data_IF_294412080643
#
_entry.id   IF_294412080643
#
_cell.length_a   1.000
_cell.length_b   1.000
_cell.length_c   1.000
_cell.angle_alpha   90.00
_cell.angle_beta   90.00
_cell.angle_gamma   90.00
#
_symmetry.space_group_name_H-M   'P 1'
#
loop_
_entity.id
_entity.type
_entity.pdbx_description
1 polymer ?
#
# COMPACT_ATOMS: atom_id res chain seq x y z
N UNK A 1 -6.13 -6.44 19.53
CA UNK A 1 -7.62 -6.46 19.69
C UNK A 1 -8.48 -8.04 20.19
N UNK A 2 -8.41 -9.10 19.22
CA UNK A 2 -9.12 -10.36 19.84
C UNK A 2 -8.42 -10.54 21.50
N UNK A 3 -7.33 -10.64 21.33
CA UNK A 3 -7.25 -11.55 23.20
C UNK A 3 -7.47 -9.93 24.31
N UNK A 4 -8.21 -9.46 23.38
CA UNK A 4 -8.99 -8.12 24.70
C UNK A 4 -10.58 -8.16 24.71
N UNK A 5 -10.70 -8.65 23.56
CA UNK A 5 -12.24 -8.85 23.41
C UNK A 5 -12.63 -9.88 22.78
N UNK A 6 -12.34 -10.94 23.77
CA UNK A 6 -12.13 -12.73 23.83
C UNK A 6 -14.03 -12.99 23.41
N UNK A 7 -14.59 -11.98 23.59
CA UNK A 7 -16.25 -12.37 23.45
C UNK A 7 -17.12 -11.71 22.33
N UNK A 8 -16.51 -10.98 21.82
CA UNK A 8 -16.85 -10.06 21.23
C UNK A 8 -16.66 -10.11 19.23
N UNK A 9 -17.58 -10.10 18.36
CA UNK A 9 -17.53 -10.54 16.95
C UNK A 9 -16.67 -9.01 16.30
N UNK A 10 -15.57 -8.83 15.78
CA UNK A 10 -14.98 -8.23 14.98
C UNK A 10 -15.20 -7.94 13.44
N UNK A 11 -15.20 -6.90 13.26
CA UNK A 11 -15.63 -7.07 12.00
C UNK A 11 -14.82 -5.22 11.50
N UNK A 12 -13.65 -5.85 10.27
CA UNK A 12 -12.74 -4.73 9.30
C UNK A 12 -13.64 -4.74 8.68
N UNK A 13 -13.47 -3.37 7.82
CA UNK A 13 -14.29 -2.96 7.29
C UNK A 13 -12.72 -1.91 6.10
N UNK A 14 -12.69 -2.83 5.07
CA UNK A 14 -12.68 -1.50 3.78
C UNK A 14 -13.20 -0.26 2.79
N UNK A 15 -12.89 0.64 2.83
CA UNK A 15 -14.04 1.38 2.10
C UNK A 15 -13.77 3.03 1.44
N UNK A 16 -13.68 3.82 1.04
CA UNK A 16 -12.93 4.94 0.61
C UNK A 16 -14.32 5.97 0.54
N UNK A 17 -14.04 7.08 1.06
CA UNK A 17 -14.97 8.23 1.34
C UNK A 17 -16.26 8.24 -0.28
N UNK A 18 -16.14 7.96 -1.19
CA UNK A 18 -16.41 8.09 -2.56
C UNK A 18 -17.10 6.73 -2.49
N UNK A 19 -16.78 5.96 -2.73
CA UNK A 19 -16.80 4.27 -2.75
C UNK A 19 -18.14 3.68 -1.53
N UNK A 20 -17.71 4.48 -0.28
CA UNK A 20 -18.60 3.63 1.13
C UNK A 20 -17.61 2.71 1.63
N UNK A 21 -18.46 1.25 1.45
CA UNK A 21 -18.15 0.28 1.78
C UNK A 21 -17.86 -0.92 0.91
N UNK A 22 -16.92 -1.39 0.77
CA UNK A 22 -16.49 -2.50 -0.58
C UNK A 22 -16.23 -3.39 0.02
N UNK A 23 -15.45 -4.03 0.98
CA UNK A 23 -15.00 -5.55 1.27
C UNK A 23 -15.48 -5.40 3.55
N UNK A 24 -15.57 -6.49 3.61
CA UNK A 24 -14.85 -7.10 5.20
C UNK A 24 -14.42 -7.97 5.64
N UNK A 25 -14.03 -8.12 6.77
CA UNK A 25 -13.46 -9.21 7.10
C UNK A 25 -14.04 -9.81 8.36
N UNK A 26 -15.11 -10.87 8.84
CA UNK A 26 -15.76 -10.81 9.94
C UNK A 26 -14.72 -11.68 10.68
N UNK A 27 -14.09 -11.72 12.25
CA UNK A 27 -13.79 -12.13 13.51
C UNK A 27 -11.81 -12.54 12.10
N UNK A 28 -11.65 -11.85 11.58
CA UNK A 28 -10.35 -12.28 10.89
C UNK A 28 -10.34 -13.67 10.41
N UNK A 29 -11.54 -14.02 9.49
CA UNK A 29 -11.62 -15.37 8.80
C UNK A 29 -10.52 -15.10 7.24
N UNK A 30 -10.80 -13.93 6.88
CA UNK A 30 -10.13 -13.73 5.50
C UNK A 30 -8.75 -14.19 5.86
N UNK A 31 -8.14 -14.60 4.48
CA UNK A 31 -7.15 -14.60 4.03
C UNK A 31 -6.00 -13.41 4.72
N UNK A 32 -5.13 -13.41 5.17
CA UNK A 32 -3.51 -12.76 5.51
C UNK A 32 -3.54 -11.57 4.37
N UNK A 33 -3.34 -10.55 4.95
CA UNK A 33 -2.90 -9.77 4.04
C UNK A 33 -3.88 -9.32 3.04
N UNK A 34 -5.36 -9.51 3.14
CA UNK A 34 -6.59 -9.49 2.24
C UNK A 34 -7.28 -8.37 3.12
N UNK A 35 -7.89 -7.76 2.59
CA UNK A 35 -9.10 -6.57 2.98
C UNK A 35 -10.70 -7.42 3.32
N UNK A 36 -10.26 -8.21 2.72
CA UNK A 36 -11.88 -9.02 3.14
C UNK A 36 -12.50 -9.33 1.61
N UNK A 37 -13.75 -10.28 2.20
CA UNK A 37 -14.84 -10.10 1.38
C UNK A 37 -15.54 -9.41 0.71
N UNK A 38 -15.71 -9.48 -0.66
CA UNK A 38 -16.09 -8.34 -1.53
C UNK A 38 -17.83 -8.24 -0.85
N UNK A 39 -18.52 -7.52 -0.35
CA UNK A 39 -19.99 -7.37 -0.44
C UNK A 39 -20.73 -7.20 -1.62
N UNK A 40 -21.95 -8.57 -1.36
CA UNK A 40 -22.75 -8.76 -2.58
C UNK A 40 -23.24 -8.02 -3.19
N UNK A 41 -23.21 -6.75 -3.01
CA UNK A 41 -23.86 -5.38 -3.15
C UNK A 41 -22.64 -4.50 -4.02
N UNK A 42 -21.66 -4.81 -4.03
CA UNK A 42 -20.78 -4.15 -4.36
C UNK A 42 -19.81 -4.64 -5.73
N UNK A 43 -19.96 -4.08 -6.92
CA UNK A 43 -18.92 -4.40 -8.62
C UNK A 43 -17.84 -4.43 -8.40
N UNK A 44 -16.46 -4.58 -8.88
CA UNK A 44 -15.35 -4.90 -8.33
C UNK A 44 -14.75 -4.53 -10.12
N UNK A 45 -14.40 -3.37 -10.73
CA UNK A 45 -13.79 -3.77 -11.63
C UNK A 45 -11.95 -3.12 -11.72
N UNK A 46 -11.21 -3.92 -12.26
CA UNK A 46 -9.20 -3.81 -12.18
C UNK A 46 -9.05 -2.97 -13.38
N UNK A 47 -8.81 -2.17 -13.63
CA UNK A 47 -8.19 -1.26 -14.96
C UNK A 47 -7.05 -1.61 -15.30
N UNK A 48 -6.18 -1.06 -16.12
CA UNK A 48 -5.09 -1.33 -16.62
C UNK A 48 -4.06 -2.51 -15.58
N UNK A 49 -4.36 -3.45 -16.04
CA UNK A 49 -3.94 -5.04 -14.95
C UNK A 49 -2.66 -5.06 -15.59
N UNK A 50 -1.71 -4.75 -14.90
CA UNK A 50 -0.30 -6.10 -14.97
C UNK A 50 -0.34 -7.43 -15.33
N UNK A 51 0.62 -7.81 -15.59
CA UNK A 51 1.27 -9.77 -15.87
C UNK A 51 0.93 -10.25 -14.28
N UNK A 52 0.72 -9.47 -13.11
CA UNK A 52 0.00 -10.51 -11.81
C UNK A 52 -1.05 -10.18 -11.89
N UNK A 53 -1.77 -9.22 -12.76
CA UNK A 53 -3.11 -9.45 -12.61
C UNK A 53 -3.91 -8.09 -11.56
N UNK A 54 -2.67 -7.44 -10.90
CA UNK A 54 -3.18 -5.84 -10.37
C UNK A 54 -3.34 -5.03 -11.03
N UNK A 55 -4.39 -4.17 -11.00
CA UNK A 55 -4.84 -3.56 -12.17
C UNK A 55 -5.54 -1.87 -10.50
N UNK A 56 -5.88 -0.78 -11.43
CA UNK A 56 -6.33 0.06 -10.90
C UNK A 56 -7.93 -0.18 -10.28
N UNK A 57 -8.40 -0.08 -8.66
CA UNK A 57 -9.64 -0.41 -8.20
C UNK A 57 -10.49 0.63 -8.99
N UNK A 58 -11.68 0.22 -9.39
CA UNK A 58 -12.95 1.08 -9.47
C UNK A 58 -14.19 0.03 -9.01
N UNK A 59 -15.15 0.83 -8.43
CA UNK A 59 -15.73 0.05 -7.61
C UNK A 59 -17.32 0.84 -8.36
N UNK A 60 -18.42 -0.31 -8.36
CA UNK A 60 -20.05 0.29 -8.54
C UNK A 60 -20.57 -0.27 -7.57
N UNK A 61 -21.77 0.62 -6.96
CA UNK A 61 -22.39 0.52 -6.15
C UNK A 61 -23.98 1.40 -5.69
N UNK A 62 -24.78 0.94 -5.05
CA UNK A 62 -25.69 2.03 -4.93
C UNK A 62 -25.32 2.57 -3.32
N UNK A 63 -24.37 2.36 -2.58
CA UNK A 63 -23.56 3.34 -1.98
C UNK A 63 -22.33 3.98 -2.11
N UNK A 64 -22.63 4.36 -3.47
CA UNK A 64 -21.26 5.78 -3.59
C UNK A 64 -21.64 7.33 -3.57
N UNK A 65 -20.76 8.13 -3.13
CA UNK A 65 -21.22 9.34 -3.30
C UNK A 65 -21.89 10.39 -4.12
N UNK A 66 -23.06 11.30 -3.63
CA UNK A 66 -23.61 11.86 -4.70
C UNK A 66 -22.58 13.16 -5.34
N UNK A 67 -21.05 13.16 -5.25
CA UNK A 67 -20.39 14.13 -5.38
C UNK A 67 -19.71 14.88 -4.23
N UNK A 68 -18.65 15.92 -4.46
CA UNK A 68 -18.13 16.88 -3.82
C UNK A 68 -19.03 18.25 -4.07
N UNK A 69 -19.12 18.94 -3.21
CA UNK A 69 -19.08 20.26 -3.21
C UNK A 69 -18.65 21.03 -4.61
N UNK A 70 -19.66 21.84 -5.14
CA UNK A 70 -19.56 22.76 -6.56
C UNK A 70 -18.29 21.88 -7.33
N UNK A 71 -18.86 20.44 -7.27
CA UNK A 71 -18.16 19.73 -8.49
C UNK A 71 -19.41 18.90 -9.63
N UNK A 72 -19.51 18.04 -10.55
CA UNK A 72 -20.75 17.55 -11.17
C UNK A 72 -21.26 16.53 -10.24
N UNK A 73 -21.98 16.29 -10.08
CA UNK A 73 -23.15 15.28 -9.49
C UNK A 73 -22.68 13.81 -10.14
N UNK A 74 -22.52 12.60 -8.72
CA UNK A 74 -22.23 11.65 -9.12
C UNK A 74 -23.64 10.92 -9.25
N UNK A 75 -24.34 10.08 -10.43
CA UNK A 75 -25.20 9.63 -10.35
C UNK A 75 -25.28 8.00 -9.74
N UNK A 76 -26.36 7.78 -8.98
CA UNK A 76 -26.33 6.03 -8.73
C UNK A 76 -25.68 5.27 -9.55
N UNK A 77 -24.99 4.26 -8.66
CA UNK A 77 -24.50 3.16 -9.60
C UNK A 77 -23.38 3.28 -10.84
N UNK A 78 -23.00 4.54 -10.51
CA UNK A 78 -21.55 5.40 -11.45
C UNK A 78 -20.59 4.18 -11.10
N UNK A 79 -19.86 3.95 -12.10
CA UNK A 79 -18.49 3.82 -11.87
C UNK A 79 -17.43 4.47 -10.90
N UNK A 80 -16.88 4.52 -9.80
CA UNK A 80 -15.90 5.19 -9.17
C UNK A 80 -14.46 4.53 -9.26
N UNK A 81 -13.65 4.97 -9.57
CA UNK A 81 -11.97 4.88 -9.76
C UNK A 81 -11.59 5.48 -8.22
N UNK A 82 -11.32 4.32 -7.42
CA UNK A 82 -10.37 4.77 -6.35
C UNK A 82 -8.77 5.06 -6.66
N UNK A 83 -7.90 5.68 -5.88
CA UNK A 83 -6.44 5.47 -5.65
C UNK A 83 -6.39 4.52 -5.61
N UNK A 84 -6.56 3.67 -5.46
CA UNK A 84 -5.51 2.26 -4.73
C UNK A 84 -5.72 0.88 -6.17
N UNK A 85 -4.44 0.04 -6.27
CA UNK A 85 -3.81 -0.45 -6.99
C UNK A 85 -4.47 -1.78 -6.30
N UNK A 86 -5.13 -2.99 -6.66
CA UNK A 86 -5.60 -4.17 -6.20
C UNK A 86 -5.61 -5.52 -7.13
N UNK A 87 -5.61 -6.48 -6.69
CA UNK A 87 -6.14 -7.74 -7.34
C UNK A 87 -6.89 -8.75 -6.36
N UNK A 88 -7.76 -9.77 -6.86
CA UNK A 88 -8.66 -10.09 -6.61
C UNK A 88 -8.34 -11.73 -6.44
N UNK A 89 -8.41 -12.39 -5.22
CA UNK A 89 -8.11 -14.03 -5.47
C UNK A 89 -9.21 -14.70 -4.80
N UNK A 90 -9.53 -15.74 -4.98
CA UNK A 90 -10.46 -16.55 -4.42
C UNK A 90 -11.39 -15.49 -3.17
N UNK A 91 -11.72 -15.05 -4.00
CA UNK A 91 -13.13 -13.41 -3.83
C UNK A 91 -13.16 -13.18 -3.03
N UNK A 92 -11.50 -12.77 -2.21
CA UNK A 92 -10.65 -11.85 -1.56
C UNK A 92 -10.25 -10.35 -2.40
N UNK A 93 -10.58 -9.47 -1.64
CA UNK A 93 -9.48 -8.47 -2.28
C UNK A 93 -8.86 -8.13 -1.43
N UNK A 94 -7.17 -7.47 -2.08
CA UNK A 94 -5.88 -7.24 -1.90
C UNK A 94 -5.45 -5.98 -2.36
N UNK A 95 -5.43 -5.59 -1.47
CA UNK A 95 -4.63 -3.89 -1.70
C UNK A 95 -3.24 -4.10 -1.97
N UNK A 96 -2.46 -3.57 -2.99
CA UNK A 96 -1.49 -3.55 -2.93
C UNK A 96 -0.54 -2.08 -2.42
N UNK A 97 -1.44 -0.96 -3.27
CA UNK A 97 -0.65 0.55 -2.75
C UNK A 97 -1.78 1.30 -3.33
N UNK A 98 -1.30 2.53 -3.47
CA UNK A 98 -1.64 3.59 -3.66
C UNK A 98 -1.03 3.85 -5.04
N UNK A 99 -1.92 4.35 -6.20
CA UNK A 99 -1.79 5.31 -7.18
C UNK A 99 -0.63 6.11 -7.38
N UNK A 100 -0.57 6.98 -6.47
CA UNK A 100 0.16 8.23 -6.08
C UNK A 100 1.69 7.91 -4.99
N UNK A 101 1.25 6.62 -4.71
CA UNK A 101 2.83 6.10 -4.30
C UNK A 101 3.58 5.25 -5.23
N UNK A 102 2.80 4.42 -6.28
CA UNK A 102 3.63 3.65 -7.15
C UNK A 102 4.77 4.24 -8.04
N UNK A 103 5.96 3.89 -7.85
CA UNK A 103 6.87 4.06 -8.20
C UNK A 103 7.48 3.24 -9.55
N UNK A 104 7.69 3.70 -10.81
CA UNK A 104 8.24 3.43 -12.40
C UNK A 104 9.53 3.10 -12.09
N UNK A 105 9.92 1.83 -12.02
CA UNK A 105 11.34 1.30 -11.95
C UNK A 105 11.69 0.60 -13.43
N UNK A 106 11.88 1.25 -14.27
CA UNK A 106 12.49 0.77 -15.60
C UNK A 106 11.56 -0.04 -16.36
N UNK A 107 10.02 0.44 -15.86
CA UNK A 107 9.16 0.49 -17.02
C UNK A 107 8.03 -0.11 -16.08
N UNK A 108 8.66 -1.20 -15.10
CA UNK A 108 7.56 -1.97 -14.13
C UNK A 108 7.22 -0.64 -13.15
N UNK A 109 5.61 -1.77 -13.22
CA UNK A 109 4.86 -1.07 -11.57
C UNK A 109 5.91 -1.50 -10.50
N UNK A 110 6.21 -0.54 -9.54
CA UNK A 110 6.63 -1.34 -8.00
C UNK A 110 5.86 -0.65 -7.08
N UNK A 111 5.27 -1.38 -5.77
CA UNK A 111 4.34 -0.86 -4.93
C UNK A 111 5.01 -0.90 -3.76
N UNK A 112 5.59 0.05 -3.31
CA UNK A 112 6.20 0.11 -2.05
C UNK A 112 5.82 -0.27 -0.88
N UNK A 113 4.60 -0.50 -0.76
CA UNK A 113 3.81 -1.32 0.55
C UNK A 113 3.88 -2.68 0.32
N UNK A 114 4.32 -2.86 -0.60
CA UNK A 114 4.58 -4.92 -0.63
C UNK A 114 5.65 -5.26 0.05
N UNK A 115 6.62 -4.25 -0.33
CA UNK A 115 8.09 -4.31 0.23
C UNK A 115 8.58 -3.73 1.67
N UNK A 116 7.47 -2.55 2.20
CA UNK A 116 7.69 -2.43 3.63
C UNK A 116 6.98 -3.12 4.28
N UNK A 117 5.90 -4.32 3.91
CA UNK A 117 5.42 -4.63 4.65
C UNK A 117 5.73 -6.15 5.18
N UNK A 118 6.91 -6.39 3.92
CA UNK A 118 8.06 -7.60 4.00
C UNK A 118 9.19 -7.19 5.02
N UNK A 119 9.60 -5.92 4.79
CA UNK A 119 10.87 -5.03 5.63
C UNK A 119 10.11 -4.98 7.12
N UNK A 120 9.25 -4.69 7.49
CA UNK A 120 8.39 -4.48 8.96
C UNK A 120 7.88 -5.64 9.13
N UNK A 121 8.45 -7.49 8.53
CA UNK A 121 8.69 -8.43 9.56
C UNK A 121 9.86 -8.88 10.00
N UNK A 122 10.65 -8.22 9.86
CA UNK A 122 11.96 -8.39 10.45
C UNK A 122 12.17 -7.91 11.94
N UNK A 123 12.65 -9.35 12.68
CA UNK A 123 12.80 -8.68 13.94
C UNK A 123 13.72 -7.26 14.21
N UNK A 124 13.46 -6.58 15.12
CA UNK A 124 14.23 -5.01 15.16
C UNK A 124 14.02 -4.32 14.48
N UNK A 125 12.72 -4.08 13.41
CA UNK A 125 12.65 -3.25 12.46
C UNK A 125 11.32 -2.30 13.34
N UNK A 126 11.29 -1.81 13.29
CA UNK A 126 10.38 -0.72 13.88
C UNK A 126 9.24 0.09 12.94
N UNK A 127 9.73 0.47 11.46
CA UNK A 127 9.06 1.36 10.66
C UNK A 127 10.22 1.33 9.39
N UNK A 128 9.17 1.20 8.52
CA UNK A 128 10.13 0.96 7.06
C UNK A 128 9.17 1.84 5.50
N UNK A 129 9.50 2.55 5.19
CA UNK A 129 9.27 3.22 4.05
C UNK A 129 10.13 3.14 2.77
N UNK A 130 9.19 2.73 1.54
CA UNK A 130 10.07 2.85 0.65
C UNK A 130 9.75 4.28 -0.40
N UNK A 131 10.79 4.55 -1.21
CA UNK A 131 10.09 6.43 -1.42
C UNK A 131 11.15 6.09 -3.24
N UNK A 132 10.80 6.51 -3.91
CA UNK A 132 11.55 6.97 -5.54
C UNK A 132 12.56 7.62 -5.38
N UNK A 133 13.75 7.61 -5.88
CA UNK A 133 14.74 8.38 -6.30
C UNK A 133 14.98 8.45 -7.66
N UNK A 134 14.95 9.79 -8.15
CA UNK A 134 15.29 9.84 -9.83
C UNK A 134 16.26 9.29 -9.92
N UNK A 135 16.31 8.46 -11.60
CA UNK A 135 17.47 7.77 -11.66
C UNK A 135 17.52 7.79 -13.38
N UNK A 136 18.90 7.97 -13.86
CA UNK A 136 18.83 8.18 -15.25
C UNK A 136 18.35 7.33 -15.97
N UNK A 137 18.94 5.94 -16.08
CA UNK A 137 18.42 4.83 -16.68
C UNK A 137 17.48 4.03 -16.22
N UNK A 138 16.41 4.36 -15.34
CA UNK A 138 15.38 3.44 -14.75
C UNK A 138 14.51 4.52 -14.73
N UNK A 139 14.48 5.70 -15.11
CA UNK A 139 13.14 6.64 -14.29
C UNK A 139 13.65 7.04 -12.69
N UNK A 140 13.44 5.82 -12.11
CA UNK A 140 13.40 6.07 -10.65
C UNK A 140 14.20 4.30 -10.48
N UNK A 141 14.70 4.60 -8.75
CA UNK A 141 14.95 3.65 -8.15
C UNK A 141 14.15 3.95 -6.77
N UNK A 142 14.44 2.59 -6.30
CA UNK A 142 13.76 2.33 -5.03
C UNK A 142 14.62 2.35 -3.84
N UNK A 143 14.45 3.37 -2.55
CA UNK A 143 15.09 3.98 -1.60
C UNK A 143 14.78 2.91 -0.43
N UNK A 144 14.97 2.20 0.39
CA UNK A 144 14.31 1.86 1.73
C UNK A 144 15.09 2.68 2.80
N UNK A 145 14.25 3.76 3.26
CA UNK A 145 14.58 4.01 4.28
C UNK A 145 13.61 3.69 5.58
N UNK A 146 14.43 3.23 6.68
CA UNK A 146 13.85 2.08 8.31
C UNK A 146 14.54 3.19 9.71
N UNK A 147 13.76 2.67 10.88
CA UNK A 147 14.20 2.72 11.69
C UNK A 147 14.08 1.27 12.14
N UNK A 148 15.66 1.00 13.17
CA UNK A 148 15.30 -0.43 13.67
C UNK A 148 16.42 -0.90 14.52
N UNK A 149 16.60 -1.60 15.64
CA UNK A 149 17.90 -1.50 16.19
C UNK A 149 19.64 -2.29 15.55
N UNK A 150 19.62 -2.57 14.80
CA UNK A 150 20.44 -2.73 13.92
C UNK A 150 20.62 -2.27 12.38
N UNK A 151 21.47 -2.27 11.24
CA UNK A 151 21.77 -1.89 10.38
C UNK A 151 21.60 -3.27 9.47
N UNK A 152 20.70 -2.87 8.23
CA UNK A 152 20.17 -4.21 7.57
C UNK A 152 21.46 -4.35 6.60
N UNK A 153 22.16 -5.79 6.63
CA UNK A 153 23.07 -5.93 5.55
C UNK A 153 22.02 -6.39 4.06
N UNK A 154 22.75 -5.55 3.17
CA UNK A 154 21.95 -5.36 1.62
C UNK A 154 21.92 -6.61 1.39
N UNK A 155 22.66 -7.82 1.10
CA UNK A 155 22.70 -9.00 0.76
C UNK A 155 21.95 -10.28 1.24
N UNK A 156 21.91 -9.60 2.40
CA UNK A 156 20.57 -10.81 3.58
C UNK A 156 19.59 -10.11 2.92
N UNK A 157 18.99 -8.69 2.84
CA UNK A 157 17.82 -8.09 2.63
C UNK A 157 17.50 -8.25 1.27
N UNK A 158 18.25 -8.15 0.31
CA UNK A 158 17.96 -8.65 -0.79
C UNK A 158 17.69 -10.40 -1.28
N UNK A 159 18.38 -10.83 -0.61
CA UNK A 159 17.78 -12.22 -0.87
C UNK A 159 16.49 -12.73 -0.06
N UNK A 160 16.15 -12.28 0.98
CA UNK A 160 15.00 -12.13 1.78
C UNK A 160 13.80 -11.62 0.84
N UNK A 161 14.31 -10.60 0.26
CA UNK A 161 12.87 -10.32 -0.51
C UNK A 161 12.85 -11.24 -1.88
N UNK A 162 13.71 -11.09 -2.38
CA UNK A 162 13.88 -11.74 -3.67
C UNK A 162 12.79 -13.58 -3.26
N UNK A 163 12.69 -13.66 -2.31
CA UNK A 163 11.67 -15.04 -1.94
C UNK A 163 10.00 -14.80 -2.65
N UNK A 164 10.11 -13.45 -2.32
CA UNK A 164 9.01 -13.01 -3.17
C UNK A 164 8.10 -11.81 -4.03
N UNK A 165 9.56 -11.16 -4.36
CA UNK A 165 9.57 -10.26 -4.87
C UNK A 165 10.10 -10.11 -5.89
N UNK A 166 9.67 -9.80 -7.06
CA UNK A 166 10.89 -9.52 -7.96
C UNK A 166 11.89 -9.16 -7.99
N UNK A 167 13.16 -8.75 -8.94
CA UNK A 167 14.22 -8.71 -8.80
C UNK A 167 14.41 -6.76 -8.87
N UNK A 168 13.41 -6.59 -9.65
CA UNK A 168 13.20 -4.76 -9.65
C UNK A 168 12.61 -3.61 -8.44
N UNK A 169 11.82 -5.32 -7.75
CA UNK A 169 11.03 -4.62 -6.20
C UNK A 169 12.17 -4.48 -5.14
N UNK A 170 13.22 -4.65 -5.24
CA UNK A 170 14.10 -4.79 -4.45
C UNK A 170 14.81 -3.55 -4.40
N UNK A 171 14.99 -2.78 -3.21
CA UNK A 171 15.35 -1.13 -3.01
C UNK A 171 17.11 -1.39 -3.41
N UNK A 172 17.35 -0.38 -3.94
CA UNK A 172 18.51 -0.35 -4.74
C UNK A 172 19.29 0.09 -3.45
N UNK A 173 18.97 1.26 -2.37
CA UNK A 173 19.78 1.80 -1.22
C UNK A 173 18.87 1.66 0.10
N UNK A 174 19.83 1.49 1.17
CA UNK A 174 19.03 1.35 2.27
C UNK A 174 19.82 2.41 2.99
N UNK A 175 18.62 3.18 4.29
CA UNK A 175 19.10 4.46 5.20
C UNK A 175 18.50 4.17 6.20
N UNK A 176 18.96 4.00 7.18
CA UNK A 176 18.66 4.06 9.05
C UNK A 176 18.70 5.31 9.01
N UNK A 177 17.29 5.49 9.56
CA UNK A 177 17.37 6.95 10.88
C UNK A 177 16.64 6.54 12.00
N UNK A 178 16.82 7.74 12.82
CA UNK A 178 16.36 7.57 14.18
C UNK A 178 15.16 7.97 14.14
N UNK A 179 14.66 8.80 13.14
CA UNK A 179 13.09 9.23 13.07
C UNK A 179 12.31 9.31 12.11
N UNK A 180 11.55 9.32 11.83
CA UNK A 180 10.38 9.51 10.47
C UNK A 180 9.45 10.77 10.69
N UNK A 181 9.02 11.37 9.84
CA UNK A 181 7.79 12.64 9.49
C UNK A 181 6.92 11.64 9.89
N UNK A 182 5.76 11.79 10.52
CA UNK A 182 4.64 11.38 10.80
C UNK A 182 3.35 12.62 10.35
N UNK A 183 2.35 12.27 9.86
CA UNK A 183 1.18 13.18 9.57
C UNK A 183 0.10 13.27 11.10
N UNK A 184 -0.69 14.07 11.20
CA UNK A 184 -1.36 13.83 12.37
C UNK A 184 -1.95 13.06 12.68
N UNK A 185 -2.18 12.32 11.89
CA UNK A 185 -3.24 10.97 12.05
C UNK A 185 -2.25 10.05 12.37
N UNK A 186 -0.87 9.87 12.46
CA UNK A 186 0.01 8.99 13.16
C UNK A 186 0.59 8.13 11.97
N UNK A 187 0.28 8.87 10.69
CA UNK A 187 1.26 7.68 9.61
C UNK A 187 1.96 8.35 9.32
N UNK A 188 3.14 7.58 8.80
CA UNK A 188 4.60 8.13 7.83
C UNK A 188 4.05 9.16 7.11
N UNK A 189 4.47 10.46 6.79
CA UNK A 189 4.37 11.56 5.89
C UNK A 189 5.12 11.25 4.92
N UNK A 190 5.00 9.95 4.04
CA UNK A 190 6.08 9.92 2.93
C UNK A 190 6.62 10.83 1.82
N UNK A 191 5.63 11.58 1.43
CA UNK A 191 6.03 13.06 0.64
C UNK A 191 7.44 13.88 1.32
N UNK A 192 6.60 13.98 2.77
CA UNK A 192 8.10 14.45 3.74
C UNK A 192 9.16 13.67 3.70
N UNK A 193 8.97 12.64 4.02
CA UNK A 193 10.47 11.64 4.00
C UNK A 193 10.94 11.91 2.73
N UNK A 194 10.41 11.29 1.68
CA UNK A 194 10.80 11.54 0.11
C UNK A 194 12.05 13.13 0.27
N UNK A 195 11.19 14.30 0.30
CA UNK A 195 12.11 15.53 0.29
C UNK A 195 13.04 15.73 1.50
N UNK A 196 12.73 15.18 2.47
CA UNK A 196 13.89 14.92 3.28
C UNK A 196 15.31 14.37 2.83
N UNK A 197 14.95 13.37 2.07
CA UNK A 197 15.37 12.52 1.70
C UNK A 197 16.95 13.14 0.65
N UNK A 198 16.20 13.38 -0.56
CA UNK A 198 16.31 14.56 -1.77
C UNK A 198 17.34 15.86 -1.26
N UNK A 199 16.82 15.79 0.10
CA UNK A 199 17.85 17.11 0.31
C UNK A 199 19.06 16.87 0.83
N UNK A 200 19.68 15.47 1.05
CA UNK A 200 20.12 15.12 2.13
C UNK A 200 19.89 15.37 3.55
N UNK A 201 18.72 15.75 4.04
CA UNK A 201 18.57 16.08 5.65
C UNK A 201 18.37 15.05 6.27
N UNK A 202 18.51 14.12 6.01
CA UNK A 202 18.21 12.53 6.86
C UNK A 202 19.80 12.52 7.42
N UNK A 203 20.04 12.67 8.84
CA UNK A 203 21.34 12.44 9.78
C UNK A 203 20.93 11.33 9.84
N UNK A 204 21.79 10.21 9.37
CA UNK A 204 22.59 8.87 9.89
C UNK A 204 22.87 9.09 11.58
#
# INVERSE_FOLDING_TARGET
VTRQFSKANIIEFFGTSEASFISYNFNQTAPTQSVGYIFNNVNIQLEEQDANNIGLLKVQSNMIYSGYVNRKVVTPNSWIETVDFAYIKDNHLYLVGRKSERLIIGGKNVYPNAIEQRVKQLEGIEEAIVIGEPHRRFGEIAVLIYIGDYELDYVTLRRYLQQTLSRYEVPSKLVKVNTLPYTNSGKVARGSVRSLYLKGEFKS
#
